data_IF_082397889281
#
_entry.id   IF_082397889281
#
_cell.length_a   1.000
_cell.length_b   1.000
_cell.length_c   1.000
_cell.angle_alpha   90.00
_cell.angle_beta   90.00
_cell.angle_gamma   90.00
#
_symmetry.space_group_name_H-M   'P 1'
#
loop_
_entity.id
_entity.type
_entity.pdbx_description
1 polymer ?
#
# COMPACT_ATOMS: atom_id res chain seq x y z
N UNK A 1 -15.34 -9.63 -4.14
CA UNK A 1 -14.56 -9.97 -4.31
C UNK A 1 -12.92 -9.07 -4.04
N UNK A 2 -11.77 -9.21 -3.44
CA UNK A 2 -10.83 -8.87 -2.78
C UNK A 2 -9.86 -8.95 -4.41
N UNK A 3 -9.34 -7.60 -4.50
CA UNK A 3 -7.97 -7.46 -5.66
C UNK A 3 -7.01 -7.84 -4.89
N UNK A 4 -6.01 -8.13 -5.71
CA UNK A 4 -4.91 -8.81 -5.15
C UNK A 4 -3.91 -7.18 -4.65
N UNK A 5 -4.02 -6.11 -6.17
CA UNK A 5 -2.91 -4.90 -5.85
C UNK A 5 -4.68 -4.55 -5.99
N UNK A 6 -3.93 -2.83 -4.92
CA UNK A 6 -4.59 -1.74 -4.73
C UNK A 6 -4.02 -0.73 -5.58
N UNK A 7 -4.72 0.60 -5.55
CA UNK A 7 -3.95 1.59 -6.12
C UNK A 7 -3.90 2.51 -5.15
N UNK A 8 -3.03 3.60 -4.57
CA UNK A 8 -2.98 4.56 -3.98
C UNK A 8 -4.62 4.31 -3.39
N UNK A 9 -4.91 4.61 -3.86
CA UNK A 9 -6.27 5.48 -3.54
C UNK A 9 -6.96 4.30 -2.75
N UNK A 10 -7.45 3.19 -3.54
CA UNK A 10 -8.18 2.18 -3.06
C UNK A 10 -7.32 1.29 -1.74
N UNK A 11 -6.38 1.06 -1.59
CA UNK A 11 -5.96 0.95 -0.32
C UNK A 11 -5.64 2.42 1.16
N UNK A 12 -5.71 3.52 0.37
CA UNK A 12 -6.30 4.30 1.35
C UNK A 12 -7.52 4.18 2.30
N UNK A 13 -8.46 3.84 1.06
CA UNK A 13 -9.52 3.40 1.70
C UNK A 13 -9.50 2.28 2.27
N UNK A 14 -9.14 1.04 2.03
CA UNK A 14 -9.24 0.06 2.74
C UNK A 14 -8.29 -0.20 3.66
N UNK A 15 -7.38 0.51 3.65
CA UNK A 15 -6.82 0.38 5.65
C UNK A 15 -6.79 1.65 6.18
N UNK A 16 -7.53 2.46 5.86
CA UNK A 16 -7.96 3.71 6.78
C UNK A 16 -6.86 4.60 7.24
N UNK A 17 -5.92 4.64 5.94
CA UNK A 17 -4.95 5.48 6.03
C UNK A 17 -4.69 6.87 5.00
N UNK A 18 -4.68 7.85 5.60
CA UNK A 18 -4.71 9.02 4.39
C UNK A 18 -4.20 9.18 3.17
N UNK A 19 -4.61 9.63 2.21
CA UNK A 19 -4.01 9.47 0.86
C UNK A 19 -2.56 10.01 0.80
N UNK A 20 -2.06 11.04 1.15
CA UNK A 20 -1.10 11.45 1.04
C UNK A 20 0.62 10.41 2.11
N UNK A 21 -0.39 10.03 3.15
CA UNK A 21 0.74 9.23 3.81
C UNK A 21 0.99 7.28 2.88
N UNK A 22 -0.49 7.11 2.39
CA UNK A 22 -0.26 5.65 1.42
C UNK A 22 0.87 5.85 0.52
N UNK A 23 0.61 7.34 -0.37
CA UNK A 23 1.47 7.94 -0.92
C UNK A 23 3.17 7.18 -0.49
N UNK A 24 3.17 7.98 0.47
CA UNK A 24 4.74 8.02 1.28
C UNK A 24 5.28 6.92 1.28
N UNK A 25 4.33 5.82 1.70
CA UNK A 25 4.57 4.55 2.10
C UNK A 25 5.06 3.39 1.20
N UNK A 26 3.83 4.03 -0.11
CA UNK A 26 4.03 3.16 -1.23
C UNK A 26 5.26 3.67 -2.09
N UNK A 27 5.85 4.76 -1.67
CA UNK A 27 7.64 4.97 -2.22
C UNK A 27 8.41 4.59 -1.64
N UNK A 28 8.44 4.30 -0.64
CA UNK A 28 9.50 4.35 0.23
C UNK A 28 9.73 2.75 0.65
N UNK A 29 8.72 1.84 -0.02
CA UNK A 29 8.70 0.45 0.06
C UNK A 29 8.42 -0.33 -1.06
N UNK A 30 8.59 0.24 -2.25
CA UNK A 30 8.83 -0.17 -3.49
C UNK A 30 9.31 -1.68 -3.64
N UNK A 31 9.94 -2.47 -3.20
CA UNK A 31 10.20 -3.54 -3.55
C UNK A 31 9.79 -4.50 -2.25
N UNK A 32 8.54 -3.77 -1.35
CA UNK A 32 7.90 -4.86 -0.40
C UNK A 32 7.03 -4.95 -0.42
N UNK A 33 6.11 -4.23 -0.17
CA UNK A 33 4.28 -4.13 -0.31
C UNK A 33 4.37 -2.87 -1.45
N UNK A 34 5.17 -2.41 -2.48
CA UNK A 34 4.33 -1.39 -3.45
C UNK A 34 5.48 -2.14 -4.63
N UNK A 35 4.67 -1.66 -5.95
CA UNK A 35 5.37 -1.74 -6.92
C UNK A 35 4.62 -0.33 -7.95
N UNK A 36 5.65 -0.40 -8.59
CA UNK A 36 5.99 0.91 -9.66
C UNK A 36 5.68 0.44 -10.87
N UNK A 37 4.44 0.55 -11.74
CA UNK A 37 3.70 -0.01 -13.25
C UNK A 37 3.14 1.25 -13.96
N UNK A 38 3.64 1.06 -14.99
CA UNK A 38 3.28 2.51 -15.56
C UNK A 38 3.99 3.47 -15.06
N UNK A 39 2.86 4.14 -14.49
CA UNK A 39 3.49 6.04 -14.05
C UNK A 39 2.71 5.95 -12.50
N UNK A 40 2.11 4.97 -12.33
CA UNK A 40 1.75 4.77 -10.76
C UNK A 40 2.06 3.88 -9.91
N UNK A 41 2.00 3.86 -8.42
CA UNK A 41 2.04 2.92 -7.54
C UNK A 41 0.80 1.94 -7.42
N UNK A 42 0.97 0.60 -7.04
CA UNK A 42 0.34 -0.79 -6.76
C UNK A 42 0.98 -0.87 -5.20
N UNK A 43 -0.30 -1.44 -5.05
CA UNK A 43 -0.32 -1.90 -3.51
C UNK A 43 -0.37 -3.75 -3.67
N UNK A 44 0.33 -4.12 -3.01
CA UNK A 44 0.07 -5.95 -3.20
C UNK A 44 -0.56 -5.67 -1.60
N UNK A 45 -1.71 -5.72 -1.60
CA UNK A 45 -2.83 -6.25 -0.56
C UNK A 45 -2.17 -6.71 0.59
N UNK A 46 -1.88 -8.05 0.63
CA UNK A 46 -1.20 -9.06 1.15
C UNK A 46 -0.06 -9.06 1.98
N UNK A 47 0.68 -8.21 1.16
CA UNK A 47 1.70 -7.80 1.79
C UNK A 47 1.89 -6.52 2.95
N UNK A 48 1.18 -5.87 2.35
CA UNK A 48 1.03 -4.66 3.10
C UNK A 48 0.41 -4.74 4.75
N UNK A 49 -0.85 -5.91 4.65
CA UNK A 49 -1.09 -6.27 5.39
C UNK A 49 -0.40 -7.06 6.31
N UNK A 50 0.60 -7.63 6.13
CA UNK A 50 1.96 -8.36 6.83
C UNK A 50 2.65 -7.17 7.14
N UNK A 51 3.21 -6.30 6.51
CA UNK A 51 4.00 -4.97 7.15
C UNK A 51 2.86 -4.19 8.51
N UNK A 52 1.33 -4.14 8.12
CA UNK A 52 0.59 -3.55 9.47
C UNK A 52 0.78 -4.52 10.66
N UNK A 53 0.75 -5.82 10.35
CA UNK A 53 0.38 -6.53 11.96
C UNK A 53 2.24 -6.86 12.46
N UNK A 54 3.55 -6.47 11.49
CA UNK A 54 4.82 -6.00 11.67
C UNK A 54 5.59 -4.29 12.73
N UNK A 55 4.23 -3.98 12.17
CA UNK A 55 4.70 -2.45 12.60
C UNK A 55 3.98 -2.35 14.15
N UNK A 56 4.93 -1.49 14.84
CA UNK A 56 3.89 -1.05 15.85
C UNK A 56 3.15 0.44 15.72
N UNK A 57 3.96 1.26 14.78
CA UNK A 57 3.29 2.80 13.91
C UNK A 57 4.00 3.08 12.88
N UNK A 58 2.44 3.21 11.91
CA UNK A 58 2.57 3.42 10.35
C UNK A 58 2.34 4.98 10.31
#
# INVERSE_FOLDING_TARGET
NEKYTLSIKEAAEYFGIGIKKMRRLAEEHTSTFAVYSGNRYLIIREKFEQFLLESSMV
#
